data_IF_937676763638
#
_entry.id   IF_937676763638
#
_cell.length_a   1.000
_cell.length_b   1.000
_cell.length_c   1.000
_cell.angle_alpha   90.00
_cell.angle_beta   90.00
_cell.angle_gamma   90.00
#
_symmetry.space_group_name_H-M   'P 1'
#
loop_
_entity.id
_entity.type
_entity.pdbx_description
1 polymer ?
#
# COMPACT_ATOMS: atom_id res chain seq x y z
N UNK A 1 9.89 -16.74 -30.66
CA UNK A 1 9.99 -15.32 -29.93
C UNK A 1 9.46 -15.21 -28.29
N UNK A 2 7.89 -14.93 -28.39
CA UNK A 2 6.98 -14.99 -27.01
C UNK A 2 7.01 -16.36 -26.40
N UNK A 3 7.13 -17.52 -26.37
CA UNK A 3 7.97 -18.59 -25.38
C UNK A 3 8.65 -18.08 -24.87
N UNK A 4 10.09 -18.10 -25.49
CA UNK A 4 11.17 -17.23 -24.72
C UNK A 4 11.56 -16.64 -24.04
N UNK A 5 10.67 -14.99 -24.18
CA UNK A 5 10.43 -14.73 -23.49
C UNK A 5 9.93 -14.41 -22.33
N UNK A 6 8.75 -15.47 -22.26
CA UNK A 6 7.97 -16.14 -20.97
C UNK A 6 9.38 -16.92 -20.15
N UNK A 7 9.81 -18.02 -20.87
CA UNK A 7 11.01 -18.29 -19.98
C UNK A 7 12.40 -17.46 -19.20
N UNK A 8 12.41 -16.71 -19.93
CA UNK A 8 13.81 -15.00 -19.45
C UNK A 8 13.09 -14.68 -18.54
N UNK A 9 11.67 -14.84 -18.62
CA UNK A 9 11.28 -13.93 -17.42
C UNK A 9 11.13 -14.67 -15.99
N UNK A 10 10.80 -15.61 -15.81
CA UNK A 10 10.10 -16.60 -14.95
C UNK A 10 11.57 -17.22 -14.39
N UNK A 11 12.91 -17.54 -15.40
CA UNK A 11 14.23 -17.59 -15.14
C UNK A 11 14.74 -16.51 -14.16
N UNK A 12 14.81 -15.42 -14.52
CA UNK A 12 15.29 -14.41 -13.91
C UNK A 12 14.52 -13.84 -12.66
N UNK A 13 12.73 -14.27 -12.86
CA UNK A 13 12.11 -14.58 -11.50
C UNK A 13 12.34 -14.79 -10.30
N UNK A 14 12.56 -16.87 -10.64
CA UNK A 14 13.37 -17.43 -9.83
C UNK A 14 14.77 -16.89 -9.11
N UNK A 15 15.68 -16.47 -10.36
CA UNK A 15 17.15 -15.93 -9.76
C UNK A 15 16.83 -14.32 -8.69
N UNK A 16 15.95 -13.85 -9.18
CA UNK A 16 15.93 -12.48 -8.23
C UNK A 16 14.93 -13.35 -6.61
N UNK A 17 13.88 -14.87 -6.88
CA UNK A 17 13.44 -15.08 -5.31
C UNK A 17 14.49 -15.57 -4.85
N UNK A 18 15.91 -16.28 -5.65
CA UNK A 18 17.04 -16.86 -4.82
C UNK A 18 18.01 -16.07 -4.00
N UNK A 19 17.89 -15.17 -5.10
CA UNK A 19 18.78 -14.20 -4.41
C UNK A 19 18.29 -13.37 -3.08
N UNK A 20 16.78 -13.45 -2.38
CA UNK A 20 16.65 -13.16 -0.96
C UNK A 20 16.79 -14.66 0.10
N UNK A 21 17.41 -15.45 -0.52
CA UNK A 21 18.25 -16.71 0.28
C UNK A 21 19.29 -16.24 0.58
N UNK A 22 20.19 -15.28 -0.25
CA UNK A 22 21.37 -14.46 -0.01
C UNK A 22 21.91 -14.02 0.78
N UNK A 23 20.64 -12.78 0.85
CA UNK A 23 20.41 -11.92 1.69
C UNK A 23 20.61 -12.22 3.28
N UNK A 24 21.14 -11.55 4.12
CA UNK A 24 20.98 -11.43 5.52
C UNK A 24 19.49 -11.28 6.22
N UNK A 25 18.67 -12.26 7.13
CA UNK A 25 17.93 -11.76 7.48
C UNK A 25 17.52 -10.52 7.94
N UNK A 26 18.55 -10.23 8.80
CA UNK A 26 18.51 -8.48 9.69
C UNK A 26 18.02 -7.48 8.44
N UNK A 27 19.14 -7.60 7.32
CA UNK A 27 18.65 -7.03 5.93
C UNK A 27 17.13 -6.98 5.56
N UNK A 28 16.62 -7.83 5.21
CA UNK A 28 15.33 -7.97 4.75
C UNK A 28 14.11 -7.58 5.69
N UNK A 29 14.82 -7.85 7.40
CA UNK A 29 13.57 -7.29 8.11
C UNK A 29 13.80 -5.58 8.48
N UNK A 30 15.18 -5.12 8.80
CA UNK A 30 15.22 -3.52 8.19
C UNK A 30 14.81 -2.78 7.19
N UNK A 31 14.98 -3.76 5.98
CA UNK A 31 14.56 -2.95 4.92
C UNK A 31 12.81 -2.68 5.09
N UNK A 32 12.11 -3.83 5.42
CA UNK A 32 10.82 -4.30 5.32
C UNK A 32 10.06 -3.08 6.73
N UNK A 33 10.84 -2.77 7.67
CA UNK A 33 10.31 -1.85 8.57
C UNK A 33 10.25 -0.45 8.08
N UNK A 34 11.67 -0.01 7.19
CA UNK A 34 11.92 1.14 6.41
C UNK A 34 10.53 1.28 5.22
N UNK A 35 10.32 0.46 5.18
CA UNK A 35 9.42 0.36 3.64
C UNK A 35 7.63 0.05 4.28
N UNK A 36 7.58 -0.55 5.51
CA UNK A 36 6.19 0.00 6.38
C UNK A 36 6.53 0.78 7.00
N UNK A 37 7.29 1.68 7.43
CA UNK A 37 7.29 2.66 7.72
C UNK A 37 7.06 4.15 7.29
N UNK A 38 7.38 3.92 6.17
CA UNK A 38 7.12 4.73 4.49
C UNK A 38 6.09 4.83 4.39
N UNK A 39 5.61 3.39 4.10
CA UNK A 39 4.02 3.07 3.69
C UNK A 39 2.70 3.91 4.68
N UNK A 40 3.44 3.82 5.71
CA UNK A 40 2.35 4.59 6.93
C UNK A 40 2.81 5.89 6.89
N UNK A 41 3.98 6.87 6.83
CA UNK A 41 4.22 7.98 6.46
C UNK A 41 3.58 8.72 5.48
N UNK A 42 3.20 7.74 4.09
CA UNK A 42 2.39 8.25 3.04
C UNK A 42 0.91 8.01 3.13
N UNK A 43 0.68 6.79 3.30
CA UNK A 43 -0.53 6.11 3.82
C UNK A 43 -1.47 6.68 4.57
N UNK A 44 -0.69 7.09 6.00
CA UNK A 44 -1.64 8.02 7.05
C UNK A 44 -1.94 9.31 6.68
N UNK A 45 -1.21 10.13 6.06
CA UNK A 45 -1.96 11.57 5.64
C UNK A 45 -2.33 11.50 4.40
N UNK A 46 -2.05 10.57 3.26
CA UNK A 46 -3.04 10.67 2.41
C UNK A 46 -4.36 10.42 2.62
N UNK A 47 -4.36 9.30 3.30
CA UNK A 47 -6.04 9.50 3.87
C UNK A 47 -6.42 10.02 4.71
N UNK A 48 -5.99 10.83 5.74
CA UNK A 48 -6.22 12.12 6.31
C UNK A 48 -7.20 13.23 5.15
N UNK A 49 -5.96 13.35 4.46
CA UNK A 49 -6.15 14.42 3.46
C UNK A 49 -7.24 13.77 2.90
N UNK A 50 -7.79 12.78 2.27
CA UNK A 50 -8.75 12.49 1.59
C UNK A 50 -10.19 12.54 2.36
N UNK A 51 -10.33 11.93 3.67
CA UNK A 51 -10.93 12.26 4.89
C UNK A 51 -11.31 14.18 4.65
N UNK A 52 -10.33 14.92 4.94
CA UNK A 52 -10.91 16.56 5.05
C UNK A 52 -11.67 16.89 3.36
N UNK A 53 -10.75 16.47 2.16
CA UNK A 53 -11.38 17.16 0.65
C UNK A 53 -12.88 15.95 0.53
N UNK A 54 -13.20 14.99 1.01
CA UNK A 54 -14.51 14.58 1.42
C UNK A 54 -15.55 15.41 1.98
N UNK A 55 -14.66 15.98 3.49
CA UNK A 55 -15.57 16.94 4.03
C UNK A 55 -15.54 18.29 3.54
N UNK A 56 -14.72 18.97 2.96
CA UNK A 56 -14.97 20.18 2.30
C UNK A 56 -15.90 20.02 1.38
N UNK A 57 -16.33 19.15 0.34
CA UNK A 57 -17.02 18.72 -0.84
C UNK A 57 -18.39 18.97 -0.15
N UNK A 58 -18.55 18.06 0.47
CA UNK A 58 -19.67 17.23 0.65
C UNK A 58 -20.46 18.16 2.18
N UNK A 59 -19.59 18.78 2.65
CA UNK A 59 -20.22 19.46 4.38
C UNK A 59 -20.73 21.00 3.73
N UNK A 60 -20.09 21.21 3.14
CA UNK A 60 -21.12 22.99 2.54
C UNK A 60 -22.12 22.39 1.55
N UNK A 61 -23.34 21.09 1.14
CA UNK A 61 -24.01 20.46 0.93
C UNK A 61 -25.10 20.16 1.98
N UNK A 62 -24.71 19.89 2.79
CA UNK A 62 -25.30 18.87 4.01
C UNK A 62 -25.73 17.50 4.24
N UNK A 63 -24.61 17.22 3.45
CA UNK A 63 -25.14 15.37 2.24
C UNK A 63 -24.18 14.46 3.54
N UNK A 64 -23.55 15.18 4.58
CA UNK A 64 -22.86 14.14 5.34
C UNK A 64 -23.15 14.30 6.26
N UNK A 65 -23.80 12.91 6.98
CA UNK A 65 -24.56 12.54 8.46
C UNK A 65 -23.43 12.89 9.55
N UNK A 66 -23.91 12.96 10.68
CA UNK A 66 -22.86 12.58 11.63
C UNK A 66 -22.51 10.79 11.58
N UNK A 67 -20.87 10.73 11.85
CA UNK A 67 -20.22 9.50 12.14
C UNK A 67 -20.18 9.05 10.47
N UNK A 68 -19.96 10.20 9.30
CA UNK A 68 -19.31 9.50 7.99
C UNK A 68 -18.60 8.89 7.74
N UNK A 69 -17.63 9.23 8.67
CA UNK A 69 -16.17 9.04 8.74
C UNK A 69 -15.79 7.32 9.06
N UNK A 70 -17.10 6.72 9.62
CA UNK A 70 -16.99 5.19 9.92
C UNK A 70 -17.10 4.62 8.50
N UNK A 71 -17.41 5.59 7.21
CA UNK A 71 -17.87 4.87 5.86
C UNK A 71 -17.69 5.80 4.76
N UNK A 72 -16.77 6.41 4.63
CA UNK A 72 -16.16 7.85 4.16
C UNK A 72 -16.78 7.17 2.29
N UNK A 73 -16.15 5.56 1.94
CA UNK A 73 -16.43 5.27 0.64
C UNK A 73 -18.00 5.48 0.30
N UNK A 74 -18.52 5.18 1.02
CA UNK A 74 -20.60 5.46 0.84
C UNK A 74 -20.71 6.40 0.06
N UNK A 75 -19.89 7.77 0.67
CA UNK A 75 -20.14 9.06 -0.11
C UNK A 75 -19.39 9.23 -1.11
N UNK A 76 -18.71 8.70 -1.62
CA UNK A 76 -17.73 9.00 -2.64
C UNK A 76 -18.67 8.62 -4.12
N UNK A 77 -20.02 8.05 -3.54
CA UNK A 77 -21.57 7.93 -4.74
C UNK A 77 -21.83 9.37 -5.29
N UNK A 78 -21.58 10.28 -4.04
CA UNK A 78 -22.35 11.66 -3.63
C UNK A 78 -21.55 12.64 -4.69
N UNK A 79 -20.22 12.30 -4.77
CA UNK A 79 -19.18 13.31 -6.24
C UNK A 79 -19.84 13.21 -6.68
N UNK A 80 -19.94 14.56 -7.35
CA UNK A 80 -20.11 15.07 -8.47
C UNK A 80 -18.80 14.61 -9.87
N UNK A 81 -18.94 14.35 -11.13
CA UNK A 81 -18.02 14.07 -11.91
C UNK A 81 -16.97 14.65 -11.86
N UNK A 82 -16.85 16.01 -11.98
CA UNK A 82 -16.14 16.67 -12.36
C UNK A 82 -14.72 16.93 -10.52
N UNK A 83 -15.36 16.66 -9.26
CA UNK A 83 -14.93 16.30 -8.32
C UNK A 83 -13.78 15.12 -7.57
N UNK A 84 -14.74 14.07 -8.38
CA UNK A 84 -14.49 12.83 -8.17
C UNK A 84 -12.88 12.80 -8.15
N UNK A 85 -12.33 13.04 -9.63
CA UNK A 85 -10.70 12.74 -9.65
C UNK A 85 -10.24 13.39 -8.41
N UNK A 86 -10.24 14.49 -8.31
CA UNK A 86 -9.78 15.07 -7.37
C UNK A 86 -9.31 14.67 -5.86
N UNK A 87 -10.65 13.58 -5.12
CA UNK A 87 -11.01 13.22 -4.17
C UNK A 87 -10.47 11.47 -4.48
N UNK A 88 -10.98 11.09 -5.23
CA UNK A 88 -10.16 9.54 -5.77
C UNK A 88 -8.52 9.60 -5.85
N UNK A 89 -7.95 10.30 -6.27
CA UNK A 89 -6.72 10.74 -6.52
C UNK A 89 -6.01 10.31 -5.06
N UNK A 90 -6.33 11.23 -4.16
CA UNK A 90 -5.91 10.75 -2.58
C UNK A 90 -6.16 9.74 -2.28
N UNK A 91 -7.66 9.41 -2.41
CA UNK A 91 -7.49 7.16 -1.74
C UNK A 91 -7.27 6.76 -2.54
N UNK A 92 -6.76 6.80 -3.84
CA UNK A 92 -5.80 5.69 -4.33
C UNK A 92 -4.16 6.13 -4.33
N UNK A 93 -3.69 7.16 -4.04
CA UNK A 93 -2.72 7.36 -3.18
C UNK A 93 -2.56 6.65 -1.65
N UNK A 94 -3.49 6.69 -0.74
CA UNK A 94 -3.95 5.93 0.52
C UNK A 94 -3.55 4.36 0.07
N UNK A 95 -4.64 4.15 -0.68
CA UNK A 95 -4.45 2.76 -0.64
C UNK A 95 -3.26 1.90 -1.50
N UNK A 96 -2.38 2.98 -2.06
CA UNK A 96 -0.76 2.62 -2.53
C UNK A 96 0.26 2.66 -1.35
N UNK A 97 -0.17 3.77 -0.67
CA UNK A 97 0.57 3.67 0.87
C UNK A 97 0.25 2.49 1.60
N UNK A 98 -0.70 1.95 1.52
CA UNK A 98 -1.82 0.95 2.44
C UNK A 98 -0.91 -0.57 1.66
N UNK A 99 -0.33 -0.83 0.35
CA UNK A 99 0.05 -1.68 -0.56
C UNK A 99 1.36 -2.02 0.48
N UNK A 100 2.29 -0.94 0.14
CA UNK A 100 3.70 -0.20 0.54
C UNK A 100 3.91 -0.84 1.68
N UNK A 101 2.83 -0.65 3.05
CA UNK A 101 2.62 -1.23 4.12
C UNK A 101 2.61 -3.16 3.97
N UNK A 102 1.68 -3.24 3.86
CA UNK A 102 1.33 -4.78 3.31
C UNK A 102 3.10 -5.39 2.99
N UNK A 103 3.69 -4.97 2.01
CA UNK A 103 4.68 -5.33 1.25
C UNK A 103 6.06 -5.27 2.21
N UNK A 104 6.02 -3.94 2.74
CA UNK A 104 6.77 -4.09 3.92
C UNK A 104 7.19 -5.02 5.20
N UNK A 105 5.20 -5.50 5.84
CA UNK A 105 5.31 -6.14 6.52
C UNK A 105 5.67 -7.60 6.10
N UNK A 106 5.50 -8.16 4.73
CA UNK A 106 5.32 -9.78 4.36
C UNK A 106 7.45 -9.46 4.08
N UNK A 107 7.81 -8.62 3.67
CA UNK A 107 9.47 -8.89 4.06
C UNK A 107 9.76 -9.03 5.41
N UNK A 108 9.18 -7.87 5.97
CA UNK A 108 9.55 -8.81 8.00
C UNK A 108 9.52 -9.85 8.14
N UNK A 109 7.77 -10.55 7.69
CA UNK A 109 7.55 -12.08 8.38
C UNK A 109 8.65 -12.80 7.60
N UNK A 110 8.89 -12.44 6.24
CA UNK A 110 10.02 -13.33 5.50
C UNK A 110 11.41 -13.42 6.30
N UNK A 111 11.73 -12.04 6.84
CA UNK A 111 12.88 -12.02 7.21
C UNK A 111 13.06 -13.17 8.96
N UNK A 112 12.13 -12.50 9.09
CA UNK A 112 11.93 -14.01 10.38
C UNK A 112 11.89 -15.41 10.21
N UNK A 113 10.84 -15.68 9.31
CA UNK A 113 11.16 -16.84 8.92
C UNK A 113 12.41 -17.52 8.29
N UNK A 114 12.96 -17.08 7.65
CA UNK A 114 14.13 -17.13 7.33
C UNK A 114 15.24 -17.43 8.65
N UNK A 115 15.23 -16.15 9.75
CA UNK A 115 15.84 -16.41 11.21
C UNK A 115 15.30 -17.68 11.63
N UNK A 116 14.28 -18.36 11.90
CA UNK A 116 14.19 -19.14 12.45
C UNK A 116 14.39 -20.47 11.62
N UNK A 117 14.24 -20.58 10.31
CA UNK A 117 14.59 -21.57 9.50
C UNK A 117 16.21 -21.82 9.82
N UNK A 118 16.84 -20.85 9.59
CA UNK A 118 18.25 -20.92 9.85
C UNK A 118 18.98 -20.99 11.05
N UNK A 119 17.92 -21.32 12.21
CA UNK A 119 18.75 -21.73 13.40
C UNK A 119 19.52 -20.33 14.40
N UNK A 120 19.20 -19.50 13.73
CA UNK A 120 20.03 -18.09 14.52
C UNK A 120 19.33 -17.33 15.81
#
# INVERSE_FOLDING_TARGET
MRELGIVAALSALMCLLSGIWFTPWESLYYNGIWLAAAGFLLGVPTGFIYHVRLYQVLGPRGELPPRWYWKPLRFNACLRREERPSVMGWCYAGGFGFLVICLGLLMMGAGVSMALIRGV
#
